data_IF_290587304418
#
_entry.id   IF_290587304418
#
_cell.length_a   1.000
_cell.length_b   1.000
_cell.length_c   1.000
_cell.angle_alpha   90.00
_cell.angle_beta   90.00
_cell.angle_gamma   90.00
#
_symmetry.space_group_name_H-M   'P 1'
#
loop_
_entity.id
_entity.type
_entity.pdbx_description
1 polymer ?
#
# COMPACT_ATOMS: atom_id res chain seq x y z
N UNK A 1 -10.06 1.29 21.64
CA UNK A 1 -10.46 1.37 20.88
C UNK A 1 -10.00 2.72 20.09
N UNK A 2 -8.94 2.73 19.10
CA UNK A 2 -9.09 3.30 18.13
C UNK A 2 -7.36 3.96 17.72
N UNK A 3 -6.38 2.91 17.64
CA UNK A 3 -5.13 3.19 17.12
C UNK A 3 -4.98 2.44 15.62
N UNK A 4 -6.11 1.68 15.61
CA UNK A 4 -6.26 1.00 14.47
C UNK A 4 -6.84 1.83 13.26
N UNK A 5 -8.15 2.69 13.76
CA UNK A 5 -8.80 3.79 12.71
C UNK A 5 -7.68 4.66 12.71
N UNK A 6 -7.00 5.83 13.50
CA UNK A 6 -6.06 6.52 12.82
C UNK A 6 -5.02 5.91 11.74
N UNK A 7 -4.22 4.71 12.01
CA UNK A 7 -3.30 4.38 10.79
C UNK A 7 -4.01 4.06 9.78
N UNK A 8 -5.26 3.56 9.82
CA UNK A 8 -6.13 3.35 8.65
C UNK A 8 -6.25 4.67 7.71
N UNK A 9 -6.77 5.74 8.34
CA UNK A 9 -6.59 7.33 7.69
C UNK A 9 -5.41 7.47 7.37
N UNK A 10 -4.46 7.41 7.91
CA UNK A 10 -3.20 7.72 7.22
C UNK A 10 -2.81 7.02 5.94
N UNK A 11 -2.96 5.73 5.90
CA UNK A 11 -3.00 4.86 4.55
C UNK A 11 -3.81 5.32 3.60
N UNK A 12 -5.23 5.48 3.71
CA UNK A 12 -6.35 6.08 2.87
C UNK A 12 -5.40 7.47 2.20
N UNK A 13 -5.19 8.22 2.92
CA UNK A 13 -4.59 9.64 2.92
C UNK A 13 -3.30 10.04 1.82
N UNK A 14 -2.34 8.87 2.28
CA UNK A 14 -1.26 8.88 1.56
C UNK A 14 -1.14 7.89 0.14
N UNK A 15 -2.03 6.84 0.02
CA UNK A 15 -2.57 6.54 -1.23
C UNK A 15 -2.86 7.24 -2.41
N UNK A 16 -4.30 8.32 -1.63
CA UNK A 16 -5.09 9.93 -2.18
C UNK A 16 -3.99 10.67 -2.76
N UNK A 17 -2.78 10.90 -1.53
CA UNK A 17 -2.06 11.86 -2.20
C UNK A 17 -1.23 11.44 -2.90
N UNK A 18 -0.89 10.23 -2.81
CA UNK A 18 0.30 9.64 -4.11
C UNK A 18 -0.70 9.87 -5.34
N UNK A 19 -1.64 9.45 -5.57
CA UNK A 19 -2.76 9.31 -6.76
C UNK A 19 -2.88 10.78 -7.15
N UNK A 20 -2.98 11.53 -6.24
CA UNK A 20 -3.28 13.26 -6.94
C UNK A 20 -2.20 13.71 -7.56
N UNK A 21 -0.63 12.76 -7.05
CA UNK A 21 0.71 13.63 -7.63
C UNK A 21 0.51 13.01 -8.89
N UNK A 22 0.35 11.87 -9.39
CA UNK A 22 0.03 11.38 -10.51
C UNK A 22 0.65 9.72 -10.27
N UNK A 23 1.02 9.67 -9.36
CA UNK A 23 1.95 8.19 -9.06
C UNK A 23 1.34 6.88 -9.38
N UNK A 24 1.56 6.24 -10.27
CA UNK A 24 0.67 4.75 -10.73
C UNK A 24 0.73 3.84 -9.68
N UNK A 25 -0.11 2.88 -9.42
CA UNK A 25 -0.46 1.68 -8.77
C UNK A 25 1.20 1.13 -8.51
N UNK A 26 1.75 1.18 -9.14
CA UNK A 26 3.01 0.18 -8.97
C UNK A 26 4.30 1.23 -8.29
N UNK A 27 4.41 2.56 -8.89
CA UNK A 27 5.04 3.27 -7.70
C UNK A 27 4.45 3.84 -6.28
N UNK A 28 3.47 3.59 -5.87
CA UNK A 28 2.59 3.91 -4.90
C UNK A 28 3.08 2.53 -3.88
N UNK A 29 2.97 0.76 -4.94
CA UNK A 29 3.20 -0.25 -3.59
C UNK A 29 4.89 -0.49 -3.18
N UNK A 30 5.75 0.38 -4.36
CA UNK A 30 7.23 -0.08 -3.88
C UNK A 30 7.47 1.31 -2.54
N UNK A 31 6.48 2.54 -3.21
CA UNK A 31 6.70 3.77 -2.02
C UNK A 31 6.59 2.88 -0.76
N UNK A 32 5.01 2.46 -0.68
CA UNK A 32 4.56 2.14 0.92
C UNK A 32 5.07 0.56 1.17
N UNK A 33 5.84 0.25 0.39
CA UNK A 33 6.47 -1.21 0.99
C UNK A 33 8.19 -1.20 0.95
N UNK A 34 8.64 -0.10 0.47
CA UNK A 34 10.29 0.13 0.41
C UNK A 34 10.77 -0.43 2.12
N UNK A 35 12.19 -0.86 2.41
CA UNK A 35 12.66 -1.81 3.27
C UNK A 35 11.78 -2.13 4.37
N UNK A 36 10.48 -3.09 3.73
CA UNK A 36 9.73 -3.64 4.59
C UNK A 36 10.55 -5.43 4.31
N UNK A 37 10.21 -6.22 5.27
CA UNK A 37 10.31 -7.43 5.25
C UNK A 37 9.34 -8.21 4.43
N UNK A 38 9.32 -9.54 4.05
CA UNK A 38 7.89 -9.93 3.16
C UNK A 38 6.84 -10.58 3.89
N UNK A 39 7.13 -10.29 5.52
CA UNK A 39 6.38 -10.63 6.18
C UNK A 39 5.32 -9.02 6.50
N UNK A 40 5.88 -7.99 7.13
CA UNK A 40 5.35 -6.79 7.12
C UNK A 40 4.64 -6.19 5.60
N UNK A 41 5.59 -6.68 4.49
CA UNK A 41 4.46 -6.48 3.31
C UNK A 41 3.49 -7.12 2.87
N UNK A 42 3.20 -8.20 3.40
CA UNK A 42 1.94 -9.22 3.34
C UNK A 42 1.01 -8.44 4.10
N UNK A 43 1.56 -8.03 5.50
CA UNK A 43 0.71 -7.34 6.10
C UNK A 43 0.09 -6.09 6.17
N UNK A 44 0.67 -5.23 4.96
CA UNK A 44 0.24 -4.18 4.65
C UNK A 44 -0.22 -4.10 3.32
N UNK A 45 -0.44 -5.10 2.34
CA UNK A 45 -0.83 -5.75 1.28
C UNK A 45 -2.39 -5.61 1.59
N UNK A 46 -2.49 -6.32 2.63
CA UNK A 46 -4.31 -7.07 3.18
C UNK A 46 -4.99 -5.36 3.30
N UNK A 47 -4.63 -4.06 3.47
CA UNK A 47 -4.71 -3.09 4.20
C UNK A 47 -4.84 -2.35 2.97
N UNK A 48 -3.86 -2.02 1.67
CA UNK A 48 -3.42 -1.06 0.93
C UNK A 48 -4.04 -1.93 -0.33
N UNK A 49 -4.01 -3.19 -0.84
CA UNK A 49 -4.50 -3.67 -1.95
C UNK A 49 -5.83 -3.64 -2.03
N UNK A 50 -6.84 -3.20 -1.46
CA UNK A 50 -8.92 -2.90 -1.07
C UNK A 50 -8.26 -1.28 -1.49
N UNK A 51 -7.63 -0.53 -1.05
CA UNK A 51 -7.61 0.70 -1.40
C UNK A 51 -6.90 0.81 -2.42
N UNK A 52 -5.99 0.23 -2.77
CA UNK A 52 -5.60 0.51 -4.59
C UNK A 52 -6.40 0.10 -5.31
N UNK A 53 -7.39 -0.97 -5.19
CA UNK A 53 -8.36 -1.75 -6.30
C UNK A 53 -7.83 -2.82 -6.93
N UNK A 54 -6.66 -3.51 -6.01
CA UNK A 54 -5.88 -4.70 -6.78
C UNK A 54 -6.02 -5.83 -5.89
N UNK A 55 -5.87 -6.91 -5.90
CA UNK A 55 -5.33 -8.29 -4.95
C UNK A 55 -4.30 -7.97 -4.43
N UNK A 56 -4.54 -8.48 -2.91
CA UNK A 56 -2.83 -8.68 -2.21
C UNK A 56 -1.92 -9.57 -2.71
N UNK A 57 -2.31 -10.22 -3.99
CA UNK A 57 -1.70 -11.35 -4.75
C UNK A 57 -0.38 -9.88 -5.82
N UNK A 58 -1.51 -9.26 -6.28
CA UNK A 58 -0.95 -8.56 -7.36
C UNK A 58 -0.37 -7.43 -6.62
N UNK A 59 -0.04 -6.75 -5.28
CA UNK A 59 -0.07 -5.63 -4.54
C UNK A 59 1.75 -6.47 -4.34
N UNK A 60 1.72 -7.74 -3.74
CA UNK A 60 3.04 -8.51 -3.61
C UNK A 60 3.75 -8.84 -5.16
N UNK A 61 3.38 -8.81 -6.14
CA UNK A 61 4.05 -9.08 -7.43
C UNK A 61 4.33 -7.58 -7.92
N UNK A 62 3.63 -6.43 -7.34
CA UNK A 62 3.99 -5.31 -8.19
C UNK A 62 5.52 -4.80 -7.30
N UNK A 63 5.26 -5.32 -5.91
CA UNK A 63 6.72 -4.70 -4.85
C UNK A 63 7.86 -5.76 -5.69
N UNK A 64 7.36 -6.56 -6.34
CA UNK A 64 8.77 -7.83 -6.68
C UNK A 64 9.67 -7.52 -8.10
N UNK A 65 8.03 -6.83 -8.70
CA UNK A 65 9.03 -6.26 -10.46
C UNK A 65 10.12 -5.06 -10.48
N UNK A 66 10.90 -4.86 -11.15
CA UNK A 66 11.42 -3.77 -11.53
C UNK A 66 11.17 -3.45 -12.92
#
# INVERSE_FOLDING_TARGET
>A
MSESFLRYTDLAAAIQLARSNGLRTVQIVRALSANMTHAEALVLARRAAPLLEIKVSEFMSLRRNE
#
